data_IF_676398588106
#
_entry.id   IF_676398588106
#
_cell.length_a   1.000
_cell.length_b   1.000
_cell.length_c   1.000
_cell.angle_alpha   90.00
_cell.angle_beta   90.00
_cell.angle_gamma   90.00
#
_symmetry.space_group_name_H-M   'P 1'
#
loop_
_entity.id
_entity.type
_entity.pdbx_description
1 polymer ?
#
# COMPACT_ATOMS: atom_id res chain seq x y z
N UNK A 1 -3.17 -19.00 4.50
CA UNK A 1 -3.46 -18.03 4.73
C UNK A 1 -2.24 -17.38 3.70
N UNK A 2 -2.68 -16.94 2.54
CA UNK A 2 -1.55 -16.51 1.36
C UNK A 2 -1.61 -15.08 1.33
N UNK A 3 -0.40 -14.05 1.13
CA UNK A 3 -0.33 -13.19 0.98
C UNK A 3 0.55 -12.79 -0.47
N UNK A 4 -0.17 -12.28 -1.60
CA UNK A 4 0.45 -11.89 -2.84
C UNK A 4 0.05 -10.63 -3.29
N UNK A 5 1.53 -10.31 -4.05
CA UNK A 5 1.33 -9.25 -4.96
C UNK A 5 0.20 -9.59 -6.21
N UNK A 6 -0.23 -8.81 -6.78
CA UNK A 6 -1.15 -9.17 -8.61
C UNK A 6 -0.62 -7.89 -8.61
N UNK A 7 -0.02 -8.10 -10.22
CA UNK A 7 0.08 -7.08 -10.74
C UNK A 7 -1.41 -7.47 -11.60
N UNK A 8 -2.17 -6.09 -12.17
CA UNK A 8 -3.34 -6.00 -12.78
C UNK A 8 -3.07 -5.28 -13.82
N UNK A 9 -3.87 -5.62 -15.47
CA UNK A 9 -3.74 -4.70 -16.53
C UNK A 9 -5.30 -3.87 -15.94
N UNK A 10 -4.98 -2.49 -16.64
CA UNK A 10 -5.93 -1.40 -16.49
C UNK A 10 -6.11 -1.13 -17.78
N UNK A 11 -7.32 -0.09 -18.02
CA UNK A 11 -7.66 0.33 -18.84
C UNK A 11 -6.77 1.44 -19.75
N UNK A 12 -6.39 1.78 -20.71
CA UNK A 12 -5.62 2.10 -21.52
C UNK A 12 -4.01 1.96 -21.63
N UNK A 13 -3.69 0.48 -21.72
CA UNK A 13 -2.15 -0.55 -21.32
C UNK A 13 -1.52 0.14 -20.33
N UNK A 14 -2.35 0.73 -18.84
CA UNK A 14 -2.09 0.92 -18.44
C UNK A 14 -1.82 -0.28 -16.58
N UNK A 15 -1.19 -0.10 -15.84
CA UNK A 15 -0.39 -1.14 -14.43
C UNK A 15 -0.99 -1.05 -13.28
N UNK A 16 -1.58 -1.66 -12.49
CA UNK A 16 -2.14 -1.61 -11.14
C UNK A 16 -1.19 -2.48 -10.45
N UNK A 17 -1.03 -2.47 -9.52
CA UNK A 17 -0.40 -3.22 -7.87
C UNK A 17 -1.49 -3.19 -7.37
N UNK A 18 -1.53 -4.43 -6.62
CA UNK A 18 -2.75 -4.80 -5.63
C UNK A 18 -1.76 -5.80 -4.87
N UNK A 19 -2.11 -5.83 -3.40
CA UNK A 19 -1.85 -6.71 -2.14
C UNK A 19 -2.69 -7.17 -1.73
N UNK A 20 -2.99 -8.77 -2.00
CA UNK A 20 -4.12 -9.48 -1.41
C UNK A 20 -3.85 -10.14 -0.49
N UNK A 21 -5.07 -10.36 0.64
CA UNK A 21 -4.37 -11.27 1.65
C UNK A 21 -6.01 -12.35 1.25
N UNK A 22 -5.49 -13.99 0.96
CA UNK A 22 -6.52 -14.57 0.30
C UNK A 22 -6.95 -13.84 -1.12
N UNK A 23 -8.21 -13.64 -0.73
CA UNK A 23 -9.28 -12.99 -2.16
C UNK A 23 -9.03 -11.57 -1.82
N UNK A 24 -9.07 -11.22 -1.12
CA UNK A 24 -9.09 -9.49 -0.31
C UNK A 24 -8.21 -8.88 -0.51
N UNK A 25 -8.50 -7.83 -1.37
CA UNK A 25 -7.43 -6.32 -1.18
C UNK A 25 -7.06 -5.73 -0.46
N UNK A 26 -6.37 -5.20 0.52
CA UNK A 26 -5.63 -4.71 1.57
C UNK A 26 -4.93 -3.33 0.95
N UNK A 27 -4.02 -3.10 -0.49
CA UNK A 27 -3.87 -2.03 -0.38
C UNK A 27 -3.73 -2.17 -1.85
N UNK A 28 -3.51 -1.13 -2.76
CA UNK A 28 -3.56 -1.12 -4.48
C UNK A 28 -2.60 0.24 -4.53
N UNK A 29 -1.90 0.08 -5.62
CA UNK A 29 -1.49 1.28 -6.14
C UNK A 29 -2.57 2.38 -7.21
N UNK A 30 -2.15 3.49 -7.57
CA UNK A 30 -2.58 3.40 -9.19
C UNK A 30 -2.00 3.00 -9.85
N UNK A 31 -2.78 3.89 -10.97
CA UNK A 31 -2.19 3.35 -12.53
C UNK A 31 -0.85 3.92 -12.76
N UNK A 32 0.18 2.50 -13.28
CA UNK A 32 1.32 2.78 -13.93
C UNK A 32 1.25 3.13 -15.40
N UNK A 33 2.00 3.92 -16.02
CA UNK A 33 2.18 3.62 -17.64
C UNK A 33 3.13 2.56 -17.99
N UNK A 34 3.65 1.46 -16.91
CA UNK A 34 4.47 0.46 -17.59
C UNK A 34 4.81 -0.79 -16.37
N UNK A 35 4.84 -1.80 -16.98
CA UNK A 35 4.98 -3.36 -16.39
C UNK A 35 6.37 -3.20 -15.29
N UNK A 36 7.22 -2.40 -15.63
CA UNK A 36 8.38 -2.15 -14.66
C UNK A 36 7.94 -1.17 -14.04
N UNK A 37 7.40 -0.41 -13.95
CA UNK A 37 6.74 0.51 -12.68
C UNK A 37 5.92 0.05 -11.53
N UNK A 38 5.27 -0.94 -11.98
CA UNK A 38 4.66 -1.63 -11.01
C UNK A 38 5.41 -2.74 -10.57
N UNK A 39 6.59 -3.10 -11.03
CA UNK A 39 7.45 -3.96 -10.68
C UNK A 39 8.23 -3.27 -9.44
N UNK A 40 8.97 -2.08 -10.15
CA UNK A 40 9.81 -1.28 -9.03
C UNK A 40 9.04 -0.64 -7.76
N UNK A 41 7.14 -0.79 -7.97
CA UNK A 41 7.18 -0.27 -6.87
C UNK A 41 6.67 -1.30 -5.96
N UNK A 42 6.45 -2.77 -6.10
CA UNK A 42 6.19 -3.74 -5.30
C UNK A 42 7.34 -4.06 -4.76
N UNK A 43 8.94 -3.76 -5.52
CA UNK A 43 10.08 -3.97 -4.95
C UNK A 43 10.95 -3.26 -3.73
N UNK A 44 10.14 -2.32 -4.12
CA UNK A 44 10.28 -0.83 -3.18
C UNK A 44 9.32 -1.06 -1.68
N UNK A 45 8.37 -1.69 -2.01
CA UNK A 45 7.11 -2.33 -0.50
C UNK A 45 7.96 -3.47 0.01
N UNK A 46 8.34 -3.90 -0.70
CA UNK A 46 9.26 -5.38 -0.28
C UNK A 46 10.31 -4.75 1.02
N UNK A 47 10.94 -4.15 0.66
CA UNK A 47 12.19 -3.52 0.83
C UNK A 47 12.20 -2.60 2.07
N UNK A 48 11.14 -1.63 1.72
CA UNK A 48 11.20 -0.80 2.64
C UNK A 48 9.70 -0.49 3.41
N UNK A 49 8.55 -1.22 3.43
CA UNK A 49 7.42 -1.36 4.12
C UNK A 49 7.91 -2.21 5.16
N UNK A 50 8.80 -3.25 5.68
CA UNK A 50 9.20 -3.22 7.58
C UNK A 50 9.99 -2.96 7.76
N UNK A 51 10.65 -1.86 7.50
CA UNK A 51 11.20 -0.92 8.21
C UNK A 51 10.53 0.89 8.17
N UNK A 52 9.89 1.02 7.12
CA UNK A 52 8.48 2.47 7.26
C UNK A 52 8.15 2.92 8.65
N UNK A 53 8.59 4.20 9.45
CA UNK A 53 7.63 4.48 10.25
C UNK A 53 6.39 4.61 9.81
N UNK A 54 5.12 4.37 10.79
CA UNK A 54 3.56 5.05 10.76
C UNK A 54 3.34 6.39 11.32
N UNK A 55 2.77 7.06 10.47
CA UNK A 55 2.62 8.45 10.64
C UNK A 55 1.13 9.01 10.86
N UNK A 56 0.56 9.60 11.86
CA UNK A 56 -0.66 9.26 11.59
C UNK A 56 -0.82 11.07 11.93
N UNK A 57 -1.46 11.54 10.31
CA UNK A 57 -2.08 12.96 10.05
C UNK A 57 -3.13 13.20 10.83
N UNK A 58 -4.35 12.48 11.39
CA UNK A 58 -4.92 12.42 12.43
C UNK A 58 -4.75 13.39 13.86
N UNK A 59 -3.49 13.54 14.00
CA UNK A 59 -2.81 14.08 14.64
C UNK A 59 -1.60 15.47 14.41
N UNK A 60 -1.94 15.82 13.04
CA UNK A 60 -0.66 16.43 12.71
C UNK A 60 0.76 16.45 12.47
N UNK A 61 1.16 14.77 12.53
CA UNK A 61 2.38 14.40 12.55
C UNK A 61 2.87 14.49 11.24
N UNK A 62 4.21 14.74 11.35
CA UNK A 62 4.73 14.77 9.88
C UNK A 62 6.21 13.87 9.67
N UNK A 63 6.58 13.66 8.53
CA UNK A 63 7.58 12.87 8.49
C UNK A 63 8.18 12.69 7.22
N UNK A 64 9.08 12.12 7.30
CA UNK A 64 10.20 12.27 5.78
C UNK A 64 10.75 10.52 5.22
N UNK A 65 10.89 10.44 4.38
CA UNK A 65 10.90 8.88 3.46
C UNK A 65 9.93 8.19 3.43
N UNK A 66 10.12 6.81 3.32
CA UNK A 66 9.43 6.08 3.24
C UNK A 66 8.64 5.63 4.40
N UNK A 67 7.49 5.88 4.60
CA UNK A 67 6.44 5.93 5.83
C UNK A 67 5.00 5.64 5.35
N UNK A 68 4.41 4.86 6.28
CA UNK A 68 2.80 4.38 6.17
C UNK A 68 2.19 5.81 6.86
N UNK A 69 1.31 6.33 6.25
CA UNK A 69 0.41 7.50 6.63
C UNK A 69 -1.21 7.13 7.01
N UNK A 70 -1.65 7.41 8.20
CA UNK A 70 -3.01 6.98 8.23
C UNK A 70 -3.29 8.30 8.57
N UNK A 71 -4.62 8.43 7.17
CA UNK A 71 -5.51 9.56 7.69
C UNK A 71 -6.83 9.26 7.85
N UNK A 72 -7.45 10.26 8.51
CA UNK A 72 -9.01 10.40 8.90
C UNK A 72 -9.62 11.34 7.20
N UNK A 73 -10.71 10.21 6.78
CA UNK A 73 -11.51 11.04 6.01
C UNK A 73 -12.30 12.24 6.87
N UNK A 74 -13.27 12.84 6.36
CA UNK A 74 -14.50 14.05 6.60
C UNK A 74 -15.22 13.13 7.26
N UNK A 75 -15.66 11.74 6.95
CA UNK A 75 -17.13 11.16 7.26
C UNK A 75 -16.31 10.03 8.85
N UNK A 76 -15.45 10.19 9.62
CA UNK A 76 -14.65 9.51 10.18
C UNK A 76 -13.95 8.52 9.95
N UNK A 77 -14.30 8.04 8.80
CA UNK A 77 -13.73 6.93 8.57
C UNK A 77 -11.63 6.81 8.07
N UNK A 78 -11.26 5.66 8.43
CA UNK A 78 -9.18 5.60 8.44
C UNK A 78 -9.14 5.22 7.29
N UNK A 79 -8.13 5.71 6.30
CA UNK A 79 -7.47 5.10 5.56
C UNK A 79 -5.40 5.09 5.44
N UNK A 80 -5.01 4.18 4.92
CA UNK A 80 -3.49 3.86 5.06
C UNK A 80 -2.89 4.51 4.17
N UNK A 81 -2.06 4.93 4.04
CA UNK A 81 -1.11 4.84 2.29
C UNK A 81 0.06 5.05 2.76
N UNK A 82 0.41 4.20 1.56
CA UNK A 82 2.73 4.13 1.87
C UNK A 82 2.87 4.97 1.09
N UNK A 83 3.59 6.01 1.61
CA UNK A 83 4.43 7.01 0.49
C UNK A 83 6.19 6.90 0.75
N UNK A 84 6.63 6.37 -0.52
CA UNK A 84 7.40 7.00 -1.38
C UNK A 84 8.53 8.09 -0.45
N UNK A 85 9.83 7.45 -0.69
CA UNK A 85 10.86 9.03 -0.05
C UNK A 85 10.64 10.16 -0.64
N UNK A 86 10.42 10.13 -1.92
CA UNK A 86 10.37 11.31 -3.13
C UNK A 86 8.82 11.77 -2.37
N UNK A 87 7.94 11.33 -1.77
CA UNK A 87 6.52 12.02 -1.41
C UNK A 87 5.23 11.30 -2.08
N UNK A 88 5.73 10.52 -3.05
CA UNK A 88 4.69 9.64 -4.04
C UNK A 88 4.22 8.84 -3.55
N UNK A 89 2.63 8.95 -3.34
CA UNK A 89 2.19 7.34 -3.06
C UNK A 89 2.17 6.30 -3.63
N UNK A 90 2.70 5.22 -3.11
CA UNK A 90 2.59 3.92 -4.02
C UNK A 90 1.60 3.12 -3.73
N UNK A 91 0.99 2.99 -2.66
CA UNK A 91 -0.14 2.01 -2.29
C UNK A 91 -1.26 2.64 -1.45
N UNK A 92 -2.55 2.83 -1.44
CA UNK A 92 -3.41 3.09 -0.51
C UNK A 92 -4.27 2.12 -0.21
N UNK A 93 -5.19 2.02 1.06
CA UNK A 93 -6.03 0.77 1.31
C UNK A 93 -7.54 1.30 1.33
N UNK A 94 -8.13 0.62 1.69
CA UNK A 94 -9.67 0.84 1.76
C UNK A 94 -9.91 1.74 2.81
N UNK A 95 -10.78 2.23 3.06
CA UNK A 95 -11.74 3.22 4.44
C UNK A 95 -11.91 2.12 5.29
N UNK A 96 -11.42 2.19 6.39
CA UNK A 96 -11.61 1.57 7.38
C UNK A 96 -12.30 2.32 8.14
N UNK A 97 -13.31 2.07 9.08
CA UNK A 97 -14.20 2.52 10.49
C UNK A 97 -13.41 2.60 11.42
N UNK A 98 -12.65 1.66 11.98
CA UNK A 98 -11.85 2.16 13.07
C UNK A 98 -9.88 2.47 12.94
N UNK A 99 -9.87 2.93 13.60
CA UNK A 99 -8.11 2.88 13.60
C UNK A 99 -7.51 1.84 13.82
N UNK A 100 -7.97 1.17 14.41
CA UNK A 100 -7.09 -0.18 14.60
C UNK A 100 -7.12 -1.21 13.95
N UNK A 101 -8.21 -1.34 12.59
CA UNK A 101 -8.30 -1.81 11.76
C UNK A 101 -7.62 -0.90 10.37
N UNK A 102 -7.31 0.04 10.53
CA UNK A 102 -5.84 0.68 9.54
C UNK A 102 -4.42 0.24 10.37
N UNK A 103 -4.20 0.31 11.55
CA UNK A 103 -2.87 -0.25 12.33
C UNK A 103 -2.79 -1.35 11.84
N UNK A 104 -3.83 -2.76 12.11
CA UNK A 104 -3.54 -3.97 11.55
C UNK A 104 -3.18 -4.06 10.09
N UNK A 105 -3.69 -3.24 8.97
CA UNK A 105 -3.61 -3.18 7.57
C UNK A 105 -1.68 -2.94 7.81
N UNK A 106 -1.61 -1.34 8.52
CA UNK A 106 -0.10 -1.56 8.35
C UNK A 106 0.66 -2.19 8.70
N UNK A 107 0.63 -3.06 10.12
CA UNK A 107 1.07 -4.11 10.67
C UNK A 107 1.45 -5.53 9.18
N UNK A 108 0.37 -5.85 9.02
CA UNK A 108 0.12 -6.61 7.63
C UNK A 108 0.70 -6.31 6.49
N UNK A 109 0.88 -5.37 6.05
CA UNK A 109 1.46 -4.85 4.95
C UNK A 109 3.17 -5.20 5.79
N UNK A 110 3.70 -4.29 6.68
CA UNK A 110 4.86 -4.38 7.05
C UNK A 110 5.57 -5.98 7.41
N UNK A 111 4.61 -6.83 7.90
CA UNK A 111 5.45 -7.74 8.01
C UNK A 111 5.39 -9.00 7.03
N UNK A 112 4.33 -8.74 6.30
CA UNK A 112 3.81 -10.00 4.82
C UNK A 112 4.31 -9.62 3.32
N UNK A 113 4.34 -8.00 3.21
CA UNK A 113 4.66 -7.66 1.76
C UNK A 113 6.56 -8.19 1.73
N UNK A 114 7.90 -8.21 2.25
CA UNK A 114 8.47 -8.67 2.06
C UNK A 114 8.29 -9.91 1.68
N UNK A 115 8.03 -11.26 2.17
CA UNK A 115 7.58 -12.60 2.01
C UNK A 115 6.53 -12.67 0.76
N UNK A 116 5.74 -12.01 0.35
CA UNK A 116 5.00 -11.92 -0.61
C UNK A 116 4.97 -12.41 -1.92
N UNK A 117 4.66 -13.47 -2.31
CA UNK A 117 4.95 -13.88 -3.87
C UNK A 117 4.39 -12.71 -4.75
N UNK A 118 4.44 -12.42 -6.45
CA UNK A 118 4.22 -11.92 -6.58
C UNK A 118 3.61 -12.58 -8.08
N UNK A 119 2.24 -12.15 -8.28
CA UNK A 119 1.67 -12.76 -9.35
C UNK A 119 1.29 -11.55 -10.17
N UNK A 120 1.42 -12.62 -11.69
CA UNK A 120 1.05 -11.14 -12.64
C UNK A 120 0.54 -11.60 -13.51
N UNK A 121 -0.95 -10.84 -13.31
CA UNK A 121 -2.14 -11.54 -14.45
C UNK A 121 -2.61 -10.34 -15.40
N UNK A 122 -1.27 -9.72 -16.01
CA UNK A 122 -1.50 -8.39 -17.17
C UNK A 122 -1.54 -9.58 -18.53
#
# INVERSE_FOLDING_TARGET
MAYKFKIVERKNDQFGVQFLYNAEVMVWSESYTSKASAKNCIESLKKHAPEASSVDLSKDETGSGYRFVLKKSKDGQFHVTFVASNGETMVQSELYTSKASAQNCVDSCKKNMPGAEVVDET
#
